data_IF_682503191091
#
_entry.id   IF_682503191091
#
_cell.length_a   1.000
_cell.length_b   1.000
_cell.length_c   1.000
_cell.angle_alpha   90.00
_cell.angle_beta   90.00
_cell.angle_gamma   90.00
#
_symmetry.space_group_name_H-M   'P 1'
#
loop_
_entity.id
_entity.type
_entity.pdbx_description
1 polymer ?
#
# COMPACT_ATOMS: atom_id res chain seq x y z
N UNK A 1 10.81 1.22 -14.96
CA UNK A 1 9.72 0.43 -15.44
C UNK A 1 9.11 1.20 -16.00
N UNK A 2 8.62 1.05 -17.16
CA UNK A 2 7.59 1.24 -17.77
C UNK A 2 6.17 0.48 -17.91
N UNK A 3 4.82 0.43 -16.82
CA UNK A 3 3.88 -0.48 -17.26
C UNK A 3 2.96 0.18 -17.79
N UNK A 4 2.48 -0.48 -19.25
CA UNK A 4 1.29 0.04 -20.24
C UNK A 4 -0.01 -0.01 -19.68
N UNK A 5 -0.43 1.21 -19.64
CA UNK A 5 -1.72 1.10 -19.43
C UNK A 5 -2.33 0.25 -21.08
N UNK A 6 -3.24 -0.91 -20.59
CA UNK A 6 -4.14 -1.49 -21.46
C UNK A 6 -5.08 -0.48 -22.18
N UNK A 7 -4.49 -0.89 -23.74
CA UNK A 7 -5.08 -0.28 -23.94
C UNK A 7 -6.30 -0.75 -25.48
N UNK A 8 -7.45 -0.36 -25.01
CA UNK A 8 -8.68 -0.37 -25.93
C UNK A 8 -8.41 -1.92 -27.28
N UNK A 9 -9.29 -2.64 -26.87
CA UNK A 9 -10.05 -3.54 -27.72
C UNK A 9 -11.56 -3.56 -27.97
N UNK A 10 -12.08 -2.90 -28.29
CA UNK A 10 -13.97 -2.71 -28.57
C UNK A 10 -14.56 -3.14 -27.37
N UNK A 11 -15.43 -3.34 -26.40
CA UNK A 11 -16.10 -3.00 -25.52
C UNK A 11 -16.15 -2.36 -24.55
N UNK A 12 -15.93 -0.82 -24.26
CA UNK A 12 -15.71 0.19 -23.77
C UNK A 12 -16.83 0.95 -22.80
N UNK A 13 -17.79 0.03 -22.26
CA UNK A 13 -18.98 0.35 -21.32
C UNK A 13 -18.98 -0.71 -20.02
N UNK A 14 -19.20 -2.35 -20.40
CA UNK A 14 -19.48 -3.54 -19.45
C UNK A 14 -18.82 -3.75 -18.83
N UNK A 15 -17.30 -2.99 -17.95
CA UNK A 15 -16.60 -3.74 -17.26
C UNK A 15 -16.82 -2.84 -15.78
N UNK A 16 -17.60 -2.04 -15.71
CA UNK A 16 -17.71 -1.15 -14.05
C UNK A 16 -18.01 -1.68 -13.15
N UNK A 17 -18.01 -3.55 -13.29
CA UNK A 17 -18.58 -4.29 -11.93
C UNK A 17 -17.28 -4.88 -11.06
N UNK A 18 -16.95 -4.24 -10.44
CA UNK A 18 -15.95 -4.78 -9.04
C UNK A 18 -14.73 -5.82 -9.01
N UNK A 19 -15.11 -6.81 -9.82
CA UNK A 19 -13.92 -7.69 -9.32
C UNK A 19 -13.12 -8.01 -10.04
N UNK A 20 -13.12 -8.18 -11.09
CA UNK A 20 -11.83 -8.16 -12.21
C UNK A 20 -11.07 -6.87 -12.33
N UNK A 21 -11.68 -5.39 -11.83
CA UNK A 21 -10.89 -4.54 -11.23
C UNK A 21 -10.09 -4.17 -10.40
N UNK A 22 -10.61 -5.24 -9.40
CA UNK A 22 -9.46 -4.59 -8.37
C UNK A 22 -8.58 -5.97 -7.88
N UNK A 23 -8.66 -7.19 -8.71
CA UNK A 23 -7.44 -8.28 -8.64
C UNK A 23 -6.55 -7.44 -10.01
N UNK A 24 -6.91 -7.21 -10.79
CA UNK A 24 -5.72 -6.30 -11.61
C UNK A 24 -4.92 -5.50 -11.18
N UNK A 25 -5.47 -4.64 -10.02
CA UNK A 25 -5.01 -3.24 -9.41
C UNK A 25 -3.94 -3.82 -8.31
N UNK A 26 -4.44 -4.65 -7.57
CA UNK A 26 -3.75 -5.51 -6.11
C UNK A 26 -2.02 -5.79 -6.93
N UNK A 27 -2.52 -6.53 -8.26
CA UNK A 27 -1.48 -6.93 -9.05
C UNK A 27 -0.51 -5.80 -9.10
N UNK A 28 -1.10 -5.13 -9.70
CA UNK A 28 -0.18 -3.41 -10.21
C UNK A 28 0.56 -3.21 -9.30
N UNK A 29 0.01 -2.83 -8.29
CA UNK A 29 0.68 -2.48 -6.86
C UNK A 29 1.75 -3.52 -6.62
N UNK A 30 1.75 -4.67 -6.41
CA UNK A 30 2.26 -5.68 -5.98
C UNK A 30 3.96 -5.94 -6.85
N UNK A 31 3.49 -5.75 -8.14
CA UNK A 31 4.77 -5.92 -9.30
C UNK A 31 5.32 -4.29 -9.13
N UNK A 32 5.27 -2.65 -8.75
CA UNK A 32 5.40 -2.26 -8.88
C UNK A 32 6.11 -1.45 -7.52
N UNK A 33 5.64 -2.25 -6.41
CA UNK A 33 6.44 -1.87 -5.20
C UNK A 33 7.77 -3.60 -5.11
N UNK A 34 7.23 -4.41 -5.50
CA UNK A 34 8.62 -5.65 -5.62
C UNK A 34 9.59 -5.02 -6.79
N UNK A 35 9.32 -4.37 -7.75
CA UNK A 35 10.17 -3.76 -8.61
C UNK A 35 10.86 -2.82 -8.12
N UNK A 36 10.40 -1.80 -7.08
CA UNK A 36 11.16 -0.60 -6.44
C UNK A 36 12.32 -0.98 -5.49
N UNK A 37 11.85 -2.79 -4.64
CA UNK A 37 12.11 -3.16 -3.78
C UNK A 37 13.31 -3.81 -4.40
N UNK A 38 13.32 -4.72 -5.20
CA UNK A 38 14.41 -5.29 -5.87
C UNK A 38 15.29 -4.74 -6.80
N UNK A 39 15.07 -3.20 -7.26
CA UNK A 39 15.88 -2.53 -7.74
C UNK A 39 16.38 -1.28 -7.37
N UNK A 40 15.93 -0.52 -6.59
CA UNK A 40 16.57 0.73 -5.76
C UNK A 40 18.24 0.28 -5.27
N UNK A 41 18.88 1.32 -5.91
CA UNK A 41 20.19 1.27 -5.65
C UNK A 41 20.19 2.70 -3.93
N UNK A 42 21.13 2.36 -3.11
CA UNK A 42 20.98 2.90 -2.39
C UNK A 42 21.91 5.11 -3.01
N UNK A 43 20.72 6.17 -2.33
CA UNK A 43 21.07 7.17 -2.96
C UNK A 43 20.37 7.56 -4.41
N UNK A 44 19.48 6.63 -4.63
CA UNK A 44 18.53 6.47 -5.95
C UNK A 44 17.33 7.39 -5.87
N UNK A 45 16.80 7.81 -6.39
CA UNK A 45 15.45 9.14 -6.41
C UNK A 45 14.31 8.39 -6.75
N UNK A 46 13.21 8.42 -5.95
CA UNK A 46 12.00 7.35 -6.44
C UNK A 46 11.20 8.17 -6.73
N UNK A 47 10.36 8.03 -8.21
CA UNK A 47 9.73 9.22 -8.86
C UNK A 47 8.47 8.34 -9.39
N UNK A 48 7.39 8.18 -8.83
CA UNK A 48 6.06 7.48 -8.94
C UNK A 48 5.08 8.65 -10.09
N UNK A 49 5.18 8.13 -11.31
CA UNK A 49 3.78 8.51 -12.13
C UNK A 49 2.87 7.83 -12.56
N UNK A 50 1.35 8.20 -12.46
CA UNK A 50 0.67 7.16 -12.95
C UNK A 50 -0.69 8.49 -13.43
N UNK A 51 -1.53 7.61 -14.40
CA UNK A 51 -2.68 8.34 -15.28
C UNK A 51 -3.72 7.45 -14.93
N UNK A 52 -4.99 7.65 -14.65
CA UNK A 52 -6.54 7.02 -14.25
C UNK A 52 -6.31 6.02 -13.90
N UNK A 53 -6.17 4.45 -13.93
CA UNK A 53 -5.89 3.61 -12.91
C UNK A 53 -4.40 3.86 -12.58
N UNK A 54 -3.70 4.19 -13.05
CA UNK A 54 -2.06 4.10 -12.25
C UNK A 54 -1.74 5.18 -11.71
N UNK A 55 -2.55 5.64 -11.73
CA UNK A 55 -2.97 7.12 -10.55
C UNK A 55 -3.58 6.44 -9.29
N UNK A 56 -4.43 5.56 -9.11
CA UNK A 56 -4.76 4.75 -7.88
C UNK A 56 -3.44 3.85 -7.50
N UNK A 57 -2.76 2.95 -9.03
CA UNK A 57 -1.39 2.35 -8.10
C UNK A 57 -0.27 3.20 -7.56
N UNK A 58 0.08 4.09 -8.17
CA UNK A 58 1.10 5.01 -7.77
C UNK A 58 1.05 5.39 -6.60
N UNK A 59 -0.29 6.26 -5.95
CA UNK A 59 -0.73 6.54 -4.73
C UNK A 59 -0.66 5.25 -3.88
N UNK A 60 -1.00 4.13 -4.26
CA UNK A 60 -1.25 3.08 -3.08
C UNK A 60 0.00 2.68 -2.97
N UNK A 61 1.07 2.76 -4.05
CA UNK A 61 2.48 2.02 -4.08
C UNK A 61 3.73 3.65 -2.58
N UNK A 62 2.99 4.66 -2.96
CA UNK A 62 3.44 5.31 -2.47
C UNK A 62 3.39 5.27 -0.53
N UNK A 63 2.03 4.92 -0.35
CA UNK A 63 1.28 4.82 1.01
C UNK A 63 2.23 3.47 1.43
N UNK A 64 2.23 2.50 0.31
CA UNK A 64 2.67 1.34 0.98
C UNK A 64 4.18 1.47 1.39
N UNK A 65 5.25 2.22 0.53
CA UNK A 65 6.16 2.49 1.14
C UNK A 65 6.74 3.66 2.14
N UNK A 66 5.36 4.58 2.23
CA UNK A 66 5.22 5.21 3.46
C UNK A 66 4.98 4.51 4.54
N UNK A 67 4.52 3.45 4.71
CA UNK A 67 4.11 2.56 5.33
C UNK A 67 4.99 1.59 6.33
N UNK A 68 5.55 0.85 5.17
CA UNK A 68 6.27 -0.47 4.89
C UNK A 68 7.77 -0.34 4.90
N UNK A 69 8.02 1.04 4.31
CA UNK A 69 9.78 1.10 3.88
C UNK A 69 9.71 0.31 2.43
N UNK A 70 11.17 0.44 2.34
CA UNK A 70 11.47 -0.86 1.51
C UNK A 70 11.56 -1.99 2.15
N UNK A 71 11.68 -3.84 2.12
CA UNK A 71 12.18 -4.31 1.55
C UNK A 71 13.54 -4.79 1.51
N UNK A 72 14.14 -5.50 2.66
CA UNK A 72 15.34 -6.11 2.40
C UNK A 72 15.20 -7.05 1.61
N UNK A 73 16.17 -8.24 1.13
CA UNK A 73 15.92 -9.24 1.04
C UNK A 73 15.05 -10.26 1.81
N UNK A 74 15.85 -9.81 2.38
CA UNK A 74 14.53 -10.97 3.35
C UNK A 74 13.09 -10.84 3.56
N UNK A 75 12.86 -9.75 3.86
CA UNK A 75 11.31 -9.16 3.63
C UNK A 75 10.91 -9.48 2.69
N UNK A 76 11.50 -9.68 1.65
CA UNK A 76 10.94 -10.16 0.07
C UNK A 76 10.67 -11.63 -0.07
N UNK A 77 10.93 -12.16 0.82
CA UNK A 77 11.05 -13.55 1.51
C UNK A 77 9.54 -13.82 1.63
N UNK A 78 8.78 -12.86 2.42
CA UNK A 78 7.97 -12.72 3.39
C UNK A 78 6.55 -11.53 2.05
N UNK A 79 7.15 -11.34 1.00
CA UNK A 79 6.53 -9.93 0.41
C UNK A 79 4.93 -10.65 0.52
N UNK A 80 4.17 -11.48 0.11
CA UNK A 80 2.78 -12.02 0.04
C UNK A 80 2.24 -11.03 1.28
N UNK A 81 2.46 -12.14 2.63
CA UNK A 81 2.43 -12.12 3.59
C UNK A 81 2.55 -10.55 4.27
N UNK A 82 3.07 -9.98 4.06
CA UNK A 82 3.42 -8.44 4.59
C UNK A 82 2.45 -7.70 3.72
N UNK A 83 2.82 -7.89 2.60
CA UNK A 83 1.26 -7.19 1.37
C UNK A 83 -0.10 -7.34 1.76
N UNK A 84 -0.30 -8.76 2.21
CA UNK A 84 -1.67 -8.67 3.26
C UNK A 84 -2.19 -8.09 4.25
N UNK A 85 -1.17 -8.16 5.00
CA UNK A 85 -0.95 -7.58 5.82
C UNK A 85 -1.25 -5.75 6.36
N UNK A 86 -0.59 -5.46 5.20
CA UNK A 86 -0.70 -4.15 5.30
C UNK A 86 -2.31 -3.54 4.32
N UNK A 87 -2.61 -4.51 3.66
CA UNK A 87 -3.65 -4.01 2.67
C UNK A 87 -5.42 -4.50 4.08
N UNK A 88 -5.02 -4.88 5.27
CA UNK A 88 -5.83 -5.14 6.33
C UNK A 88 -5.70 -4.33 7.64
N UNK A 89 -4.70 -3.70 7.40
CA UNK A 89 -4.22 -2.70 8.20
C UNK A 89 -5.31 -1.86 9.19
N UNK A 90 -6.97 -1.58 8.25
CA UNK A 90 -7.25 -1.11 8.56
C UNK A 90 -8.88 -1.82 9.14
N UNK A 91 -8.71 -3.16 8.76
CA UNK A 91 -9.22 -3.94 8.92
C UNK A 91 -10.10 -4.68 10.37
N UNK A 92 -10.84 -3.96 11.00
CA UNK A 92 -11.45 -4.49 12.47
C UNK A 92 -12.23 -5.68 12.90
N UNK A 93 -11.77 -6.36 12.04
CA UNK A 93 -12.51 -8.06 12.00
C UNK A 93 -11.61 -8.76 11.71
N UNK A 94 -10.33 -8.54 10.94
CA UNK A 94 -9.43 -9.58 10.98
C UNK A 94 -8.59 -10.01 12.45
N UNK A 95 -8.54 -11.44 12.67
CA UNK A 95 -7.87 -11.92 13.94
C UNK A 95 -6.99 -11.29 13.52
N UNK A 96 -6.46 -10.59 14.53
CA UNK A 96 -4.68 -10.44 15.02
C UNK A 96 -3.78 -11.39 15.13
N UNK A 97 -4.10 -12.47 15.31
CA UNK A 97 -3.01 -14.18 15.03
C UNK A 97 -2.67 -14.39 14.30
N UNK A 98 -3.74 -13.61 12.72
CA UNK A 98 -2.96 -13.65 12.03
C UNK A 98 -2.32 -13.44 10.54
N UNK A 99 -1.72 -11.84 11.60
CA UNK A 99 -0.27 -11.02 11.11
C UNK A 99 0.32 -11.81 11.47
N UNK A 100 1.76 -11.36 10.38
CA UNK A 100 3.41 -11.77 10.90
C UNK A 100 3.98 -10.73 12.26
N UNK A 101 3.15 -10.02 12.90
CA UNK A 101 3.66 -9.36 14.06
C UNK A 101 2.40 -9.85 15.03
N UNK A 102 2.81 -10.60 16.10
CA UNK A 102 2.12 -11.11 16.79
C UNK A 102 1.85 -10.13 17.83
N UNK A 103 2.36 -8.74 17.79
CA UNK A 103 2.15 -8.15 19.31
C UNK A 103 0.80 -6.84 18.67
N UNK A 104 0.42 -7.36 17.02
CA UNK A 104 -0.21 -6.18 16.62
C UNK A 104 -1.33 -5.58 17.31
N UNK A 105 -2.08 -4.81 17.27
CA UNK A 105 -2.46 -3.93 17.92
C UNK A 105 -3.80 -4.28 17.73
N UNK A 106 -4.84 -4.59 18.41
CA UNK A 106 -5.98 -5.20 18.24
C UNK A 106 -7.26 -4.12 18.06
N UNK A 107 -8.36 -4.12 17.35
CA UNK A 107 -9.59 -3.19 17.45
C UNK A 107 -10.50 -3.24 18.46
N UNK A 108 -10.32 -1.92 18.96
CA UNK A 108 -11.75 -2.51 20.23
C UNK A 108 -12.87 -1.84 20.41
N UNK A 109 -13.23 -1.42 18.89
CA UNK A 109 -14.42 -0.43 19.06
C UNK A 109 -14.30 0.71 18.63
N UNK A 110 -13.06 1.44 18.73
CA UNK A 110 -12.89 2.79 18.28
C UNK A 110 -13.58 3.26 17.31
N UNK A 111 -14.06 4.69 17.56
CA UNK A 111 -15.14 5.23 16.71
C UNK A 111 -14.39 6.73 16.30
N UNK A 112 -14.72 6.76 14.93
CA UNK A 112 -14.30 8.32 14.40
C UNK A 112 -13.07 8.64 14.46
N UNK A 113 -12.58 10.04 15.24
CA UNK A 113 -11.05 10.07 15.44
C UNK A 113 -10.41 9.11 15.99
N UNK A 114 -10.72 8.68 16.82
CA UNK A 114 -10.21 7.05 17.80
C UNK A 114 -9.60 6.03 16.70
N UNK A 115 -10.93 5.93 15.55
CA UNK A 115 -10.72 4.80 14.44
C UNK A 115 -9.58 4.96 13.42
N UNK A 116 -9.33 6.34 13.15
CA UNK A 116 -8.21 6.85 12.39
C UNK A 116 -6.69 6.77 13.08
N UNK A 117 -6.87 7.26 14.69
CA UNK A 117 -5.65 6.96 15.83
C UNK A 117 -5.15 5.59 15.27
N UNK A 118 -6.07 4.60 15.56
CA UNK A 118 -6.19 3.44 15.92
C UNK A 118 -5.03 2.34 14.55
N UNK A 119 -5.64 2.85 13.84
CA UNK A 119 -5.35 2.59 12.39
C UNK A 119 -3.73 3.06 12.18
N UNK A 120 -3.15 4.00 12.40
CA UNK A 120 -2.32 4.92 12.43
C UNK A 120 -1.19 4.09 13.57
N UNK A 121 -1.64 4.02 14.59
CA UNK A 121 -0.94 3.27 15.63
C UNK A 121 -0.64 1.75 15.51
N UNK A 122 -1.38 1.36 14.88
CA UNK A 122 -1.39 -0.55 14.21
C UNK A 122 -0.44 -0.07 13.00
N UNK A 123 -0.58 0.45 12.38
CA UNK A 123 0.46 0.66 10.86
C UNK A 123 1.84 1.01 11.67
N UNK A 124 2.11 2.19 12.78
CA UNK A 124 3.37 2.29 12.99
C UNK A 124 3.97 1.27 13.96
N UNK A 125 2.93 0.41 14.70
CA UNK A 125 3.90 -1.05 15.68
C UNK A 125 4.05 -1.68 14.42
N UNK A 126 3.50 -1.84 13.50
CA UNK A 126 4.03 -3.23 12.39
C UNK A 126 5.10 -2.54 11.48
N UNK A 127 5.28 -1.63 10.84
CA UNK A 127 6.59 -0.93 10.84
C UNK A 127 7.77 -0.90 11.47
N UNK A 128 7.91 -0.84 13.00
CA UNK A 128 8.16 -1.11 14.04
C UNK A 128 9.01 -2.16 14.11
N UNK A 129 8.10 -3.00 14.15
CA UNK A 129 8.18 -4.90 13.82
C UNK A 129 8.99 -5.30 12.75
N UNK A 130 8.90 -5.00 11.81
CA UNK A 130 9.32 -4.87 10.18
C UNK A 130 10.65 -4.74 10.15
N UNK A 131 10.97 -3.78 10.95
CA UNK A 131 12.35 -2.54 11.28
C UNK A 131 13.34 -3.39 11.85
N UNK A 132 12.41 -3.47 13.11
CA UNK A 132 13.27 -4.72 14.11
C UNK A 132 13.29 -6.03 13.96
N UNK A 133 13.11 -7.19 12.87
CA UNK A 133 13.31 -8.09 12.58
C UNK A 133 14.01 -7.87 10.85
N UNK A 134 14.45 -6.81 10.68
CA UNK A 134 15.33 -6.61 9.24
C UNK A 134 14.77 -6.89 7.94
N UNK A 135 13.40 -6.89 8.25
CA UNK A 135 12.37 -7.24 7.28
C UNK A 135 12.39 -5.73 6.06
N UNK A 136 12.31 -4.71 6.59
CA UNK A 136 12.46 -3.51 5.73
C UNK A 136 13.63 -2.27 6.65
N UNK A 137 13.52 -1.73 5.48
CA UNK A 137 14.71 -0.54 5.73
C UNK A 137 13.88 0.90 5.35
N UNK A 138 13.94 1.78 5.87
CA UNK A 138 13.72 3.12 5.75
C UNK A 138 15.30 3.97 5.39
N UNK A 139 16.58 3.54 5.58
CA UNK A 139 17.70 4.49 5.60
C UNK A 139 18.96 3.46 4.56
N UNK A 140 19.65 4.49 4.01
CA UNK A 140 20.95 3.82 3.40
C UNK A 140 22.37 4.67 4.38
N UNK A 141 23.68 3.93 4.59
CA UNK A 141 24.06 4.72 4.67
C UNK A 141 25.53 4.57 3.66
N UNK A 142 25.99 5.61 3.59
CA UNK A 142 26.99 6.26 2.98
C UNK A 142 28.29 6.88 3.02
N UNK A 143 29.49 7.69 2.53
CA UNK A 143 30.87 8.09 3.63
C UNK A 143 30.27 9.16 3.88
N UNK A 144 28.92 9.83 3.97
CA UNK A 144 28.50 11.13 3.95
C UNK A 144 27.71 10.54 5.34
N UNK A 145 27.13 9.53 5.49
CA UNK A 145 26.10 9.39 6.87
C UNK A 145 25.22 8.44 6.42
N UNK A 146 24.28 8.36 7.40
CA UNK A 146 22.84 7.82 7.18
C UNK A 146 21.79 8.63 6.55
N UNK A 147 21.31 7.86 5.63
CA UNK A 147 20.30 9.07 4.80
C UNK A 147 18.58 8.28 4.73
N UNK A 148 17.79 9.28 4.62
CA UNK A 148 16.74 8.41 4.53
C UNK A 148 16.09 8.37 3.27
N UNK A 149 15.60 7.24 3.13
CA UNK A 149 14.86 7.10 1.78
C UNK A 149 13.60 7.60 1.32
N UNK A 150 13.51 8.45 0.62
CA UNK A 150 12.38 9.22 0.47
C UNK A 150 11.77 8.92 -1.23
N UNK A 151 10.10 8.91 -0.85
CA UNK A 151 9.93 9.54 -2.35
C UNK A 151 10.20 10.54 -3.01
N UNK A 152 10.88 11.07 -4.34
CA UNK A 152 11.00 12.56 -4.57
C UNK A 152 9.70 13.17 -5.00
N UNK A 153 8.98 12.20 -5.50
CA UNK A 153 8.08 13.19 -6.37
C UNK A 153 6.49 12.11 -6.61
N UNK A 154 5.21 12.59 -6.63
CA UNK A 154 4.41 11.51 -7.54
C UNK A 154 3.48 12.72 -8.00
N UNK A 155 3.32 11.81 -9.65
CA UNK A 155 2.70 13.12 -10.28
C UNK A 155 1.70 11.71 -10.72
N UNK A 156 0.26 12.64 -10.74
CA UNK A 156 -0.65 12.25 -10.43
C UNK A 156 -1.60 12.89 -11.41
N UNK A 157 -2.81 12.02 -12.86
CA UNK A 157 -3.52 12.76 -13.33
C UNK A 157 -4.74 11.76 -13.64
N UNK A 158 -6.23 11.86 -13.11
CA UNK A 158 -6.71 11.46 -13.10
C UNK A 158 -8.22 12.07 -14.45
N UNK A 159 -9.09 10.97 -15.02
CA UNK A 159 -10.03 11.67 -15.80
C UNK A 159 -10.64 12.87 -15.43
N UNK A 160 -10.82 13.89 -14.98
CA UNK A 160 -11.61 15.19 -14.78
C UNK A 160 -12.13 15.21 -13.54
N UNK A 161 -12.42 15.37 -12.79
CA UNK A 161 -13.65 16.25 -11.82
C UNK A 161 -13.68 14.96 -10.63
N UNK A 162 -12.44 14.79 -9.72
CA UNK A 162 -12.88 13.80 -8.35
C UNK A 162 -11.96 14.77 -7.32
N UNK A 163 -12.31 15.35 -6.23
CA UNK A 163 -11.93 15.38 -4.65
C UNK A 163 -10.31 15.25 -4.47
N UNK A 164 -9.49 16.36 -3.85
CA UNK A 164 -8.37 16.01 -3.27
C UNK A 164 -8.46 15.20 -2.09
N UNK A 165 -7.74 14.67 -1.72
CA UNK A 165 -7.28 13.79 -0.43
C UNK A 165 -8.52 12.84 -0.63
N UNK A 166 -7.73 11.35 -0.73
CA UNK A 166 -8.87 10.68 -0.09
C UNK A 166 -8.73 10.47 1.05
N UNK A 167 -10.65 10.19 1.40
CA UNK A 167 -11.23 9.62 2.73
C UNK A 167 -10.68 7.89 2.95
N UNK A 168 -10.10 7.77 3.81
CA UNK A 168 -9.46 6.10 4.56
C UNK A 168 -10.84 4.97 4.02
N UNK A 169 -9.60 3.54 4.33
CA UNK A 169 -10.72 2.79 3.25
C UNK A 169 -12.21 2.63 3.22
N UNK A 170 -12.48 2.64 2.06
CA UNK A 170 -14.27 1.98 2.70
C UNK A 170 -14.47 0.46 2.76
N UNK A 171 -14.40 -0.05 3.80
CA UNK A 171 -14.51 -0.88 4.21
C UNK A 171 -15.98 -1.41 4.75
N UNK A 172 -16.66 -2.10 4.21
CA UNK A 172 -18.20 -2.45 5.13
C UNK A 172 -19.40 -1.76 4.57
N UNK A 173 -19.55 -2.15 3.09
CA UNK A 173 -20.98 -2.26 2.22
C UNK A 173 -21.64 -3.24 2.25
N UNK A 174 -21.37 -5.03 2.69
CA UNK A 174 -22.12 -6.03 2.97
C UNK A 174 -23.57 -5.79 3.12
N UNK A 175 -24.54 -6.05 2.84
CA UNK A 175 -26.17 -5.43 3.04
C UNK A 175 -26.20 -7.08 4.02
N UNK A 176 -27.01 -6.63 5.21
CA UNK A 176 -27.55 -7.60 5.65
C UNK A 176 -28.99 -7.38 5.37
N UNK A 177 -29.66 -7.97 4.62
CA UNK A 177 -31.06 -8.64 4.28
C UNK A 177 -31.22 -9.93 4.84
N UNK A 178 -32.36 -9.95 6.07
CA UNK A 178 -32.90 -10.64 6.29
C UNK A 178 -33.91 -10.28 7.47
N UNK A 179 -35.15 -10.04 7.46
CA UNK A 179 -36.54 -10.14 8.21
C UNK A 179 -36.38 -9.42 8.94
#
# INVERSE_FOLDING_TARGET
>A
MYHPGVGSSDSAVDKFTGGLFGVGLDQAIREVYNFICTNYVDGDDIILIGFSRGAFTARSVADMIATVGLLTPTGLDHFYAIFEDYENMGDSDRDPSVFLDPEVLPYNGEKGAARAKWEIDRKSQYERWLSKNGLTRHTYEDVNGVHEINIKAVGVWDTVGALGIPPAPVVGLQGTSNQ
#
